data_IF_970057225715
#
_entry.id   IF_970057225715
#
_cell.length_a   1.000
_cell.length_b   1.000
_cell.length_c   1.000
_cell.angle_alpha   90.00
_cell.angle_beta   90.00
_cell.angle_gamma   90.00
#
_symmetry.space_group_name_H-M   'P 1'
#
loop_
_entity.id
_entity.type
_entity.pdbx_description
1 polymer ?
#
# COMPACT_ATOMS: atom_id res chain seq x y z
N UNK A 1 -5.85 16.94 3.52
CA UNK A 1 -6.74 15.79 2.76
C UNK A 1 -6.58 14.40 3.41
N UNK A 2 -7.95 13.66 3.55
CA UNK A 2 -7.90 12.62 4.16
C UNK A 2 -7.25 11.60 3.08
N UNK A 3 -6.94 10.50 3.77
CA UNK A 3 -6.31 9.00 3.21
C UNK A 3 -7.56 8.61 2.00
N UNK A 4 -8.92 8.75 2.53
CA UNK A 4 -9.73 8.25 1.56
C UNK A 4 -9.88 9.54 0.28
N UNK A 5 -9.68 10.88 0.56
CA UNK A 5 -9.41 11.62 -0.60
C UNK A 5 -8.19 10.95 -1.36
N UNK A 6 -7.49 10.86 -0.59
CA UNK A 6 -6.11 10.53 -1.96
C UNK A 6 -6.22 9.43 -2.62
N UNK A 7 -7.02 8.36 -2.25
CA UNK A 7 -6.98 7.00 -2.31
C UNK A 7 -7.83 7.17 -3.71
N UNK A 8 -9.24 7.95 -3.15
CA UNK A 8 -9.93 8.22 -4.70
C UNK A 8 -9.34 9.55 -6.03
N UNK A 9 -8.60 10.17 -5.40
CA UNK A 9 -7.44 11.45 -6.13
C UNK A 9 -6.43 10.15 -6.83
N UNK A 10 -6.01 9.28 -6.79
CA UNK A 10 -4.58 8.60 -7.19
C UNK A 10 -5.30 7.22 -8.15
N UNK A 11 -6.99 6.95 -7.63
CA UNK A 11 -7.80 5.99 -8.68
C UNK A 11 -8.03 6.79 -10.21
N UNK A 12 -8.68 8.07 -9.58
CA UNK A 12 -8.84 9.13 -10.54
C UNK A 12 -7.65 9.15 -11.86
N UNK A 13 -6.37 9.43 -10.98
CA UNK A 13 -5.57 10.26 -11.94
C UNK A 13 -5.04 8.56 -12.41
N UNK A 14 -4.96 7.02 -12.17
CA UNK A 14 -4.74 6.07 -12.75
C UNK A 14 -5.59 5.75 -14.01
N UNK A 15 -6.67 6.13 -13.69
CA UNK A 15 -7.60 5.67 -14.34
C UNK A 15 -7.22 6.26 -15.84
N UNK A 16 -7.24 7.96 -16.09
CA UNK A 16 -6.95 8.59 -16.79
C UNK A 16 -5.56 8.11 -17.63
N UNK A 17 -4.42 8.06 -16.87
CA UNK A 17 -3.60 7.25 -17.56
C UNK A 17 -3.48 6.03 -17.75
N UNK A 18 -3.89 5.04 -17.98
CA UNK A 18 -4.53 3.63 -18.35
C UNK A 18 -5.45 3.77 -19.62
N UNK A 19 -6.23 4.83 -19.82
CA UNK A 19 -6.35 5.22 -20.80
C UNK A 19 -5.61 6.11 -22.19
N UNK A 20 -4.45 6.34 -22.10
CA UNK A 20 -3.56 6.72 -22.49
C UNK A 20 -2.68 6.04 -23.10
N UNK A 21 -2.72 5.14 -21.97
CA UNK A 21 -0.88 3.96 -22.22
C UNK A 21 -1.65 2.48 -22.32
N UNK A 22 -2.82 2.08 -22.92
CA UNK A 22 -3.69 0.71 -22.67
C UNK A 22 -2.73 -0.43 -22.63
N UNK A 23 -1.74 -0.75 -23.58
CA UNK A 23 -1.30 -1.73 -23.32
C UNK A 23 -0.16 -1.89 -22.13
N UNK A 24 0.74 -0.85 -21.80
CA UNK A 24 1.00 -0.76 -20.75
C UNK A 24 0.54 -0.69 -19.66
N UNK A 25 -0.75 -0.27 -19.34
CA UNK A 25 -1.46 -0.53 -18.39
C UNK A 25 -1.60 -1.89 -18.28
N UNK A 26 -2.33 -2.73 -19.35
CA UNK A 26 -2.33 -3.66 -19.20
C UNK A 26 -1.13 -4.97 -18.83
N UNK A 27 -0.04 -4.99 -19.10
CA UNK A 27 0.88 -5.05 -18.84
C UNK A 27 1.11 -5.39 -17.24
N UNK A 28 1.35 -4.02 -16.55
CA UNK A 28 1.58 -4.23 -15.47
C UNK A 28 -0.11 -4.87 -14.45
N UNK A 29 -0.85 -4.72 -15.69
CA UNK A 29 -1.81 -5.25 -14.44
C UNK A 29 -1.96 -7.08 -14.41
N UNK A 30 -1.35 -7.63 -15.54
CA UNK A 30 -1.08 -9.07 -16.14
C UNK A 30 0.01 -9.29 -14.90
N UNK A 31 1.42 -8.45 -14.70
CA UNK A 31 2.35 -8.31 -13.64
C UNK A 31 1.61 -8.39 -12.07
N UNK A 32 0.76 -7.76 -11.66
CA UNK A 32 0.18 -7.68 -10.66
C UNK A 32 -0.26 -8.72 -10.18
N UNK A 33 -1.70 -9.17 -10.91
CA UNK A 33 -2.21 -10.47 -10.92
C UNK A 33 -1.56 -11.63 -10.89
N UNK A 34 -0.60 -12.16 -11.27
CA UNK A 34 0.65 -12.98 -10.95
C UNK A 34 1.42 -13.08 -10.22
N UNK A 35 1.96 -11.43 -9.88
CA UNK A 35 2.36 -11.53 -7.89
C UNK A 35 1.18 -11.92 -6.86
N UNK A 36 0.04 -11.37 -6.80
CA UNK A 36 -0.88 -11.04 -6.07
C UNK A 36 -1.54 -12.52 -5.54
N UNK A 37 -1.84 -13.29 -6.87
CA UNK A 37 -3.25 -14.46 -7.01
C UNK A 37 -2.83 -16.01 -6.52
N UNK A 38 -0.87 -16.23 -7.25
CA UNK A 38 -0.54 -17.28 -7.53
C UNK A 38 0.94 -17.46 -6.91
N UNK A 39 0.72 -17.62 -5.42
CA UNK A 39 2.55 -18.01 -4.61
C UNK A 39 2.01 -18.52 -3.25
N UNK A 40 3.27 -18.95 -2.91
CA UNK A 40 3.68 -19.34 -1.83
C UNK A 40 2.98 -18.50 -0.47
N UNK A 41 3.52 -17.81 -0.66
CA UNK A 41 2.67 -16.47 0.61
C UNK A 41 1.20 -16.17 0.33
N UNK A 42 0.88 -16.09 0.79
CA UNK A 42 -0.90 -15.56 0.94
C UNK A 42 -0.63 -13.95 0.66
N UNK A 43 -1.88 -13.79 0.27
CA UNK A 43 -2.19 -12.32 0.01
C UNK A 43 -1.85 -11.49 1.19
N UNK A 44 -1.67 -11.65 2.35
CA UNK A 44 -1.74 -10.42 3.42
C UNK A 44 -0.52 -10.48 3.45
N UNK A 45 0.67 -11.14 3.59
CA UNK A 45 1.86 -11.58 3.54
C UNK A 45 2.66 -10.42 2.72
N UNK A 46 2.02 -10.53 1.13
CA UNK A 46 2.52 -9.76 0.22
C UNK A 46 2.14 -8.73 0.42
N UNK A 47 1.19 -7.93 0.85
CA UNK A 47 1.05 -6.87 1.41
C UNK A 47 1.55 -6.46 2.30
N UNK A 48 1.71 -6.29 3.00
CA UNK A 48 3.26 -6.49 3.85
C UNK A 48 4.45 -6.17 3.45
N UNK A 49 4.97 -7.16 2.37
CA UNK A 49 5.76 -6.56 1.74
C UNK A 49 5.72 -5.46 0.96
N UNK A 50 4.26 -5.35 0.66
CA UNK A 50 4.08 -4.03 -0.27
C UNK A 50 3.96 -3.11 0.49
N UNK A 51 3.67 -2.64 1.62
CA UNK A 51 3.52 -1.27 2.51
C UNK A 51 4.79 -1.01 2.81
N UNK A 52 5.79 -2.27 3.58
CA UNK A 52 6.99 -1.81 3.37
C UNK A 52 7.44 -1.24 2.32
N UNK A 53 8.07 -1.99 1.36
CA UNK A 53 8.64 -1.14 -0.09
C UNK A 53 7.69 0.18 0.10
N UNK A 54 6.65 0.47 -0.09
CA UNK A 54 5.61 1.90 -0.16
C UNK A 54 6.41 3.05 0.98
N UNK A 55 6.61 2.90 2.44
CA UNK A 55 7.11 3.38 3.71
C UNK A 55 8.47 3.59 2.79
N UNK A 56 9.22 2.70 2.13
CA UNK A 56 10.88 2.99 2.12
C UNK A 56 11.32 3.84 1.16
N UNK A 57 9.88 3.69 -0.13
CA UNK A 57 9.93 4.22 -1.00
C UNK A 57 9.21 5.55 -1.26
N UNK A 58 8.76 5.98 0.06
CA UNK A 58 8.25 7.81 0.24
C UNK A 58 7.44 7.85 -0.48
N UNK A 59 6.58 6.82 -0.91
CA UNK A 59 5.09 6.69 -1.97
C UNK A 59 3.64 6.85 -0.75
N UNK A 60 3.34 8.13 -0.60
CA UNK A 60 2.17 8.07 0.50
C UNK A 60 0.64 7.33 -0.77
N UNK A 61 0.90 7.75 -1.97
CA UNK A 61 -0.25 6.55 -2.74
C UNK A 61 -0.62 5.62 -2.51
N UNK A 62 1.35 4.27 -2.45
CA UNK A 62 1.16 3.74 -2.57
C UNK A 62 0.85 3.27 -0.89
N UNK A 63 1.11 3.69 -0.24
CA UNK A 63 0.84 4.13 1.23
C UNK A 63 -0.83 3.66 1.60
N UNK A 64 -1.19 4.42 1.45
CA UNK A 64 -2.73 4.60 1.62
C UNK A 64 -3.54 3.32 0.53
N UNK A 65 -2.82 2.95 -1.06
CA UNK A 65 -3.67 1.76 -2.01
C UNK A 65 -3.07 0.78 -1.14
N UNK A 66 -2.19 0.30 -0.26
CA UNK A 66 -1.99 -0.63 0.49
C UNK A 66 -2.15 -1.29 1.63
N UNK A 67 -2.49 -0.34 2.49
CA UNK A 67 -3.52 -0.16 3.78
C UNK A 67 -4.67 -1.06 3.38
N UNK A 68 -5.70 -0.28 2.28
CA UNK A 68 -6.66 -0.18 2.26
C UNK A 68 -6.67 -1.67 1.62
N UNK A 69 -5.82 -2.18 0.74
CA UNK A 69 -5.72 -3.65 0.73
C UNK A 69 -5.47 -4.78 1.90
N UNK A 70 -4.40 -4.28 2.61
CA UNK A 70 -4.98 -4.87 4.24
C UNK A 70 -5.92 -5.06 4.87
N UNK A 71 -6.46 -3.96 5.41
CA UNK A 71 -7.71 -4.07 5.88
C UNK A 71 -8.33 -4.90 5.33
N UNK A 72 -8.92 -4.60 3.97
CA UNK A 72 -9.77 -5.76 3.09
C UNK A 72 -9.59 -7.27 3.40
N UNK A 73 -7.85 -7.49 3.55
CA UNK A 73 -7.39 -8.62 3.69
C UNK A 73 -7.58 -9.01 5.58
N UNK A 74 -8.10 -8.03 6.14
CA UNK A 74 -8.12 -8.11 7.53
C UNK A 74 -6.97 -8.40 8.49
N UNK A 75 -6.45 -7.64 7.95
CA UNK A 75 -4.68 -7.18 8.69
C UNK A 75 -5.30 -6.44 9.58
N UNK A 76 -4.52 -6.68 11.19
CA UNK A 76 -4.68 -5.69 12.53
C UNK A 76 -3.88 -4.82 12.53
N UNK A 77 -4.29 -3.78 13.13
CA UNK A 77 -3.89 -2.51 13.33
C UNK A 77 -2.04 -3.28 13.95
N UNK A 78 -2.03 -3.78 14.80
CA UNK A 78 -0.78 -4.66 15.90
C UNK A 78 -0.04 -5.57 14.57
N UNK A 79 -0.90 -5.97 13.56
CA UNK A 79 0.15 -6.68 12.16
C UNK A 79 0.67 -5.77 11.38
N UNK A 80 0.14 -4.55 11.21
CA UNK A 80 0.42 -3.21 10.88
C UNK A 80 1.81 -2.48 11.46
N UNK A 81 1.69 -2.48 12.50
CA UNK A 81 2.69 -1.91 13.44
C UNK A 81 3.89 -2.66 13.38
N UNK A 82 3.58 -4.07 13.52
CA UNK A 82 5.06 -4.50 13.60
C UNK A 82 6.08 -4.81 12.61
N UNK A 83 5.04 -4.35 11.06
CA UNK A 83 6.27 -4.61 9.69
C UNK A 83 6.39 -3.12 9.45
N UNK A 84 5.84 -2.43 10.01
CA UNK A 84 6.18 -0.65 10.06
C UNK A 84 7.68 -0.80 11.15
N UNK A 85 7.80 -1.43 12.35
CA UNK A 85 9.00 -1.30 13.31
C UNK A 85 10.00 -1.85 12.31
N UNK A 86 10.19 -3.13 11.63
CA UNK A 86 10.59 -3.46 10.80
C UNK A 86 11.08 -2.38 9.13
N UNK A 87 10.81 -1.72 9.34
CA UNK A 87 10.83 -0.57 8.08
C UNK A 87 11.71 0.54 8.88
N UNK A 88 11.38 0.86 10.05
CA UNK A 88 12.42 1.99 10.55
C UNK A 88 13.47 1.32 11.06
N UNK A 89 13.59 -0.29 11.93
CA UNK A 89 14.94 -0.47 11.83
C UNK A 89 15.88 -0.69 10.65
N UNK A 90 15.17 -0.42 9.84
CA UNK A 90 16.27 -0.87 7.89
C UNK A 90 16.41 0.78 7.66
N UNK A 91 15.63 1.41 8.11
CA UNK A 91 15.15 2.99 7.57
C UNK A 91 16.17 4.34 8.39
N UNK A 92 15.81 4.23 9.82
CA UNK A 92 15.89 5.13 10.45
C UNK A 92 14.73 5.66 10.63
N UNK A 93 15.16 6.90 10.80
CA UNK A 93 14.67 8.74 10.83
C UNK A 93 13.23 8.64 9.50
N UNK A 94 14.16 8.65 8.49
CA UNK A 94 13.09 8.81 7.27
C UNK A 94 11.83 7.90 7.39
N UNK A 95 12.31 6.51 7.29
CA UNK A 95 10.73 5.72 7.59
C UNK A 95 10.38 5.91 8.67
N UNK A 96 10.97 6.67 9.23
CA UNK A 96 9.82 6.26 11.07
C UNK A 96 8.51 7.47 10.61
N UNK A 97 9.03 8.37 9.88
CA UNK A 97 8.50 9.46 9.29
C UNK A 97 6.94 9.01 8.69
N UNK A 98 7.57 8.06 7.34
CA UNK A 98 6.65 7.18 6.73
C UNK A 98 5.95 6.57 7.07
N UNK A 99 6.45 5.96 8.49
CA UNK A 99 5.43 4.73 9.18
C UNK A 99 4.78 5.22 10.05
N UNK A 100 5.08 6.56 10.54
CA UNK A 100 3.66 7.42 11.19
C UNK A 100 2.50 7.26 10.53
N UNK A 101 2.60 7.64 9.10
CA UNK A 101 1.72 8.26 8.32
C UNK A 101 1.02 6.97 7.74
N UNK A 102 1.87 5.90 8.07
CA UNK A 102 0.89 4.48 7.45
C UNK A 102 0.33 4.06 8.68
N UNK A 103 0.44 4.09 9.74
CA UNK A 103 -0.50 3.99 10.63
C UNK A 103 -1.67 4.99 10.96
N UNK A 104 -1.27 6.29 10.76
CA UNK A 104 -2.38 6.97 10.98
C UNK A 104 -3.26 6.53 9.35
N UNK A 105 -2.90 6.53 8.39
CA UNK A 105 -3.42 5.74 7.27
C UNK A 105 -4.31 4.89 7.78
N UNK A 106 -3.90 3.52 8.14
CA UNK A 106 -4.65 2.31 8.87
C UNK A 106 -5.75 2.67 9.72
N UNK A 107 -5.47 3.83 10.93
CA UNK A 107 -6.53 4.50 11.65
C UNK A 107 -7.74 4.95 10.84
N UNK A 108 -7.25 6.13 10.44
CA UNK A 108 -8.50 6.63 9.13
C UNK A 108 -9.17 5.80 8.44
N UNK A 109 -8.72 4.99 8.15
CA UNK A 109 -9.31 3.90 7.01
C UNK A 109 -9.93 2.87 7.84
N UNK A 110 -9.91 2.40 8.36
CA UNK A 110 -10.73 1.24 9.65
C UNK A 110 -11.68 1.43 10.70
N UNK A 111 -11.30 2.96 10.74
CA UNK A 111 -12.47 3.72 11.90
C UNK A 111 -13.82 3.78 10.86
N UNK A 112 -13.71 3.55 9.79
CA UNK A 112 -15.06 3.34 8.91
C UNK A 112 -15.67 2.22 7.99
#
# INVERSE_FOLDING_TARGET
MSWKELNKKTRSQLRELNKVIPETAKGFQALSSGVKENGVLDFKNKEFVALGIAVATHCESCIGLHVEALIRAGATREEVADVLAMTVQMGGGPLLMYAAKALDCYDELSAA
#
